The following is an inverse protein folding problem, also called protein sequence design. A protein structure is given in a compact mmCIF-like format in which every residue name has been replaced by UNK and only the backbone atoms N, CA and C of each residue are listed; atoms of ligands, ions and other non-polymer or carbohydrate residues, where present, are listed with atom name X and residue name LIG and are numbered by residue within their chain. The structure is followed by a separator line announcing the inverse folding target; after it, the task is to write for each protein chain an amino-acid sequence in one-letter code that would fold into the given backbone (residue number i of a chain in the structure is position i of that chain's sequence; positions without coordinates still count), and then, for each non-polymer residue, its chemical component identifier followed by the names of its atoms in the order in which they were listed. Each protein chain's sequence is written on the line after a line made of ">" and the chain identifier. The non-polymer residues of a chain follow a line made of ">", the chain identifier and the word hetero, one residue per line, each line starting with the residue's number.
data_IF_558560240208
#
_entry.id   IF_558560240208
#
_cell.length_a   1.000
_cell.length_b   1.000
_cell.length_c   1.000
_cell.angle_alpha   90.00
_cell.angle_beta   90.00
_cell.angle_gamma   90.00
#
_symmetry.space_group_name_H-M   'P 1'
#
loop_
_entity.id
_entity.type
_entity.pdbx_description
1 polymer ?
#
# COMPACT_ATOMS: atom_id res chain seq x y z
N UNK A 1 5.66 14.02 9.10
CA UNK A 1 6.24 12.73 9.73
C UNK A 1 6.44 12.31 8.28
N UNK A 2 7.53 11.39 8.28
CA UNK A 2 8.38 10.51 7.66
C UNK A 2 7.82 9.84 6.98
N UNK A 3 7.42 9.07 5.72
CA UNK A 3 7.04 8.17 5.14
C UNK A 3 7.49 6.89 4.78
N UNK A 4 9.09 7.23 5.54
CA UNK A 4 9.88 5.80 5.90
C UNK A 4 9.26 5.30 6.82
N UNK A 5 8.71 5.55 7.90
CA UNK A 5 8.12 4.96 8.90
C UNK A 5 7.51 3.66 8.66
N UNK A 6 6.58 3.98 7.52
CA UNK A 6 5.22 2.88 6.67
C UNK A 6 6.33 1.70 5.39
N UNK A 7 7.43 2.26 5.17
CA UNK A 7 8.17 1.79 3.99
C UNK A 7 8.38 0.32 3.93
N UNK A 8 7.70 -1.01 3.65
CA UNK A 8 7.93 -1.84 3.56
C UNK A 8 9.35 -1.59 1.79
N UNK A 9 10.56 -1.56 2.61
CA UNK A 9 11.63 -1.60 1.50
C UNK A 9 11.81 -2.42 0.17
N UNK A 10 12.32 -2.14 -0.89
CA UNK A 10 12.41 -2.88 -1.82
C UNK A 10 12.60 -4.27 -2.08
N UNK A 11 14.25 -4.63 -1.15
CA UNK A 11 14.42 -5.85 -0.88
C UNK A 11 13.78 -7.00 -0.48
N UNK A 12 12.27 -6.18 0.43
CA UNK A 12 11.33 -7.44 1.05
C UNK A 12 10.40 -7.35 0.14
N UNK A 13 10.36 -6.61 -0.75
CA UNK A 13 9.13 -6.25 -1.79
C UNK A 13 9.10 -7.64 -3.08
N UNK A 14 8.26 -8.24 -3.54
CA UNK A 14 8.49 -9.29 -4.84
C UNK A 14 7.87 -7.94 -5.92
N UNK A 15 8.73 -7.82 -7.03
CA UNK A 15 8.50 -6.96 -8.17
C UNK A 15 8.78 -7.81 -9.39
N UNK A 16 7.98 -7.36 -10.88
CA UNK A 16 8.44 -7.81 -11.89
C UNK A 16 9.32 -6.83 -12.28
N UNK A 17 10.06 -7.35 -13.82
CA UNK A 17 10.63 -6.84 -15.00
C UNK A 17 9.50 -6.43 -16.06
N UNK A 18 9.46 -5.02 -16.70
CA UNK A 18 8.63 -5.33 -17.88
C UNK A 18 8.96 -6.17 -19.12
N UNK A 19 9.84 -6.70 -19.04
CA UNK A 19 10.41 -7.41 -19.67
C UNK A 19 9.68 -9.26 -19.77
N UNK A 20 9.35 -9.20 -18.46
CA UNK A 20 8.94 -10.34 -18.09
C UNK A 20 7.40 -10.96 -18.90
N UNK A 21 7.48 -12.16 -18.63
CA UNK A 21 5.97 -13.08 -19.41
C UNK A 21 5.01 -12.75 -18.28
N UNK A 22 3.60 -13.10 -19.25
CA UNK A 22 2.60 -13.24 -18.15
C UNK A 22 2.66 -14.70 -17.32
N UNK A 23 3.35 -15.08 -17.80
CA UNK A 23 3.90 -16.88 -17.19
C UNK A 23 4.83 -16.67 -15.83
N UNK A 24 5.80 -15.91 -15.87
CA UNK A 24 6.35 -15.68 -14.85
C UNK A 24 6.27 -14.50 -13.68
N UNK A 25 4.77 -13.95 -13.93
CA UNK A 25 4.08 -12.82 -13.29
C UNK A 25 3.14 -13.92 -12.42
N UNK A 26 2.42 -14.93 -13.53
CA UNK A 26 1.75 -15.78 -12.21
C UNK A 26 2.59 -16.68 -11.42
N UNK A 27 3.45 -17.22 -11.87
CA UNK A 27 4.12 -18.26 -10.87
C UNK A 27 5.05 -17.23 -9.84
N UNK A 28 5.25 -16.03 -9.77
CA UNK A 28 5.76 -15.12 -9.16
C UNK A 28 4.77 -14.72 -7.86
N UNK A 29 3.43 -14.46 -8.36
CA UNK A 29 2.16 -13.96 -7.84
C UNK A 29 1.64 -14.84 -6.66
N UNK A 30 1.43 -16.31 -7.56
CA UNK A 30 1.52 -17.31 -6.71
C UNK A 30 1.74 -17.65 -5.33
N UNK A 31 4.02 -17.70 -5.77
CA UNK A 31 4.82 -18.38 -4.98
C UNK A 31 4.43 -16.78 -3.34
N UNK A 32 4.59 -15.90 -3.77
CA UNK A 32 4.23 -14.55 -3.00
C UNK A 32 2.80 -14.67 -2.26
N UNK A 33 1.38 -14.64 -2.58
CA UNK A 33 -0.03 -14.92 -2.11
C UNK A 33 0.05 -13.15 -2.43
N UNK A 34 0.39 -12.74 -3.56
CA UNK A 34 0.42 -11.32 -4.43
C UNK A 34 -0.74 -11.03 -5.32
N UNK A 35 -1.85 -10.41 -5.03
CA UNK A 35 -3.14 -10.20 -5.64
C UNK A 35 -2.52 -8.65 -6.56
N UNK A 36 -1.28 -8.15 -6.17
CA UNK A 36 -1.21 -7.04 -7.37
C UNK A 36 0.49 -6.71 -6.96
N UNK A 37 1.38 -7.00 -8.21
CA UNK A 37 2.66 -7.09 -7.89
C UNK A 37 3.09 -5.06 -8.97
N UNK A 38 4.12 -5.21 -8.18
CA UNK A 38 4.78 -3.50 -8.91
C UNK A 38 5.67 -4.42 -10.01
N UNK A 39 6.21 -3.55 -11.30
CA UNK A 39 6.70 -3.63 -12.79
C UNK A 39 7.74 -2.69 -12.77
N UNK A 40 8.64 -2.74 -12.93
CA UNK A 40 9.86 -2.28 -12.73
C UNK A 40 10.93 -2.01 -14.36
N UNK A 41 11.31 -1.26 -14.73
CA UNK A 41 12.21 -1.67 -15.90
C UNK A 41 13.81 -1.91 -15.43
N UNK A 42 14.84 -2.25 -16.40
CA UNK A 42 15.87 -2.36 -15.78
C UNK A 42 17.10 -1.90 -15.21
N UNK A 43 16.43 -0.52 -15.57
CA UNK A 43 16.84 0.79 -14.51
C UNK A 43 16.51 0.75 -12.83
N UNK A 44 15.76 0.02 -13.04
CA UNK A 44 14.89 -0.17 -11.38
C UNK A 44 13.79 1.05 -11.22
N UNK A 45 13.47 1.54 -12.15
CA UNK A 45 12.62 2.76 -11.95
C UNK A 45 10.88 2.09 -12.04
N UNK A 46 10.18 2.48 -11.43
CA UNK A 46 8.09 2.06 -11.52
C UNK A 46 8.22 2.42 -12.85
N UNK A 47 7.20 1.12 -13.52
CA UNK A 47 7.03 1.60 -14.38
C UNK A 47 5.01 1.34 -14.39
N UNK A 48 4.31 0.34 -13.68
CA UNK A 48 3.14 0.08 -13.43
C UNK A 48 3.19 -0.73 -12.28
N UNK A 49 1.89 -1.17 -12.03
CA UNK A 49 1.27 -2.59 -11.23
C UNK A 49 0.69 -3.74 -12.17
N UNK A 50 0.59 -4.64 -12.06
CA UNK A 50 -0.55 -6.27 -12.26
C UNK A 50 -0.73 -6.15 -11.45
N UNK A 51 -2.28 -6.66 -11.61
CA UNK A 51 -3.12 -7.25 -10.57
C UNK A 51 -3.63 -8.54 -10.94
N UNK A 52 -4.60 -9.37 -10.50
CA UNK A 52 -4.90 -10.44 -10.70
C UNK A 52 -6.26 -10.19 -11.82
N UNK A 53 -6.66 -9.36 -11.19
CA UNK A 53 -8.21 -8.87 -12.15
C UNK A 53 -7.56 -7.75 -13.87
N UNK A 54 -6.35 -7.71 -13.98
CA UNK A 54 -5.90 -7.17 -15.27
C UNK A 54 -5.96 -8.88 -15.69
N UNK A 55 -5.27 -9.98 -15.56
CA UNK A 55 -4.91 -11.02 -15.82
C UNK A 55 -5.93 -12.33 -15.64
N UNK A 56 -6.98 -11.54 -15.17
CA UNK A 56 -8.32 -12.49 -15.35
C UNK A 56 -8.97 -11.93 -16.62
N UNK A 57 -9.28 -10.46 -16.68
CA UNK A 57 -9.78 -10.20 -17.65
C UNK A 57 -9.46 -9.83 -19.48
N UNK A 58 -7.60 -10.34 -19.05
CA UNK A 58 -6.67 -10.51 -20.79
C UNK A 58 -7.32 -11.77 -20.95
N UNK A 59 -7.35 -13.27 -20.08
CA UNK A 59 -7.91 -14.43 -20.40
C UNK A 59 -9.47 -14.51 -20.40
N UNK A 60 -10.50 -13.36 -19.83
CA UNK A 60 -11.96 -13.82 -20.54
C UNK A 60 -11.76 -13.03 -22.23
N UNK A 61 -10.71 -12.25 -22.06
CA UNK A 61 -11.06 -11.70 -23.50
C UNK A 61 -10.53 -12.62 -24.54
N UNK A 62 -9.94 -13.38 -24.40
CA UNK A 62 -8.90 -14.17 -25.33
C UNK A 62 -9.56 -15.48 -25.50
N UNK A 63 -10.56 -15.70 -24.13
CA UNK A 63 -11.26 -17.17 -24.72
C UNK A 63 -10.72 -18.56 -24.52
N UNK A 64 -9.54 -18.43 -24.78
CA UNK A 64 -8.47 -19.44 -25.33
C UNK A 64 -7.15 -19.04 -24.23
N UNK A 65 -7.29 -19.47 -22.34
CA UNK A 65 -6.00 -19.21 -21.90
C UNK A 65 -5.32 -20.92 -21.71
N UNK A 66 -3.94 -20.75 -21.89
CA UNK A 66 -3.18 -22.14 -21.55
C UNK A 66 -1.81 -21.48 -21.04
N UNK A 67 -1.07 -22.29 -20.24
CA UNK A 67 -0.03 -21.66 -19.99
C UNK A 67 1.03 -21.65 -20.80
N UNK A 68 1.37 -22.75 -22.03
CA UNK A 68 2.38 -22.40 -22.54
C UNK A 68 1.82 -21.15 -23.56
N UNK A 69 0.54 -20.67 -23.84
CA UNK A 69 0.69 -19.48 -24.43
C UNK A 69 1.04 -18.56 -23.50
N UNK A 70 1.14 -18.39 -22.00
CA UNK A 70 1.46 -17.70 -21.20
C UNK A 70 2.76 -17.09 -21.23
N UNK A 71 3.46 -17.81 -21.96
CA UNK A 71 5.26 -18.44 -21.50
C UNK A 71 5.24 -16.63 -23.13
N UNK A 72 4.41 -16.85 -23.81
CA UNK A 72 4.22 -15.75 -25.28
C UNK A 72 4.12 -14.67 -25.03
N UNK A 73 3.23 -14.33 -23.88
CA UNK A 73 2.61 -13.19 -23.74
C UNK A 73 3.48 -11.94 -22.45
N UNK A 74 3.96 -11.38 -23.40
CA UNK A 74 5.02 -10.32 -22.49
C UNK A 74 3.75 -9.33 -21.73
N UNK A 75 4.49 -8.58 -20.38
CA UNK A 75 3.90 -8.34 -19.90
C UNK A 75 3.23 -6.68 -20.16
N UNK A 76 3.79 -6.02 -21.27
CA UNK A 76 3.34 -5.04 -21.72
C UNK A 76 2.04 -5.47 -22.33
N UNK A 77 1.78 -6.06 -23.07
CA UNK A 77 0.57 -6.24 -23.79
C UNK A 77 -1.11 -6.48 -22.85
N UNK A 78 -0.66 -6.57 -21.84
CA UNK A 78 -1.48 -6.96 -20.76
C UNK A 78 -2.34 -5.55 -20.50
N UNK A 79 -3.50 -5.63 -20.72
CA UNK A 79 -4.33 -3.62 -20.40
C UNK A 79 -4.59 -4.02 -18.73
N UNK A 80 -4.26 -2.98 -18.37
CA UNK A 80 -4.19 -2.12 -16.69
C UNK A 80 -5.66 -1.87 -17.15
N UNK A 81 -6.46 -2.00 -16.13
CA UNK A 81 -8.03 -1.91 -15.80
C UNK A 81 -7.67 -1.03 -14.80
N UNK A 82 -6.52 -0.45 -13.94
CA UNK A 82 -6.80 0.69 -13.08
C UNK A 82 -5.04 1.23 -13.30
N UNK A 83 -4.85 2.83 -13.35
CA UNK A 83 -3.43 2.29 -12.88
C UNK A 83 -3.24 2.67 -11.46
N UNK A 84 -2.03 2.72 -11.11
CA UNK A 84 -1.14 2.90 -9.85
C UNK A 84 -0.42 4.05 -9.96
N UNK A 85 -0.41 4.85 -9.13
CA UNK A 85 0.49 5.85 -9.39
C UNK A 85 1.11 5.75 -8.27
N UNK A 86 2.55 5.50 -8.08
CA UNK A 86 3.96 6.05 -7.34
C UNK A 86 2.98 7.52 -6.56
N UNK A 87 3.70 7.13 -5.39
CA UNK A 87 4.22 8.48 -4.59
C UNK A 87 5.61 8.89 -4.22
N UNK A 88 6.20 10.61 -4.14
CA UNK A 88 7.73 11.28 -3.74
C UNK A 88 8.00 10.58 -2.20
N UNK A 89 9.50 9.83 -2.20
CA UNK A 89 9.68 10.01 -1.00
C UNK A 89 9.20 11.43 0.13
N UNK A 90 8.89 12.23 -0.36
CA UNK A 90 8.84 13.55 0.55
C UNK A 90 7.24 13.93 0.25
N UNK A 91 6.49 12.52 -0.14
CA UNK A 91 4.91 12.93 0.13
C UNK A 91 4.17 13.10 1.17
N UNK A 92 3.29 13.83 1.34
CA UNK A 92 2.52 14.35 2.91
C UNK A 92 2.14 12.97 2.78
N UNK A 93 1.48 12.83 4.30
CA UNK A 93 0.96 11.70 5.25
C UNK A 93 -0.68 11.89 4.33
N UNK A 94 -1.06 13.25 4.45
CA UNK A 94 -2.19 12.93 3.95
C UNK A 94 -2.85 12.94 2.33
N UNK A 95 -1.88 13.21 1.29
CA UNK A 95 -1.60 12.78 0.31
C UNK A 95 -1.65 11.26 0.38
N UNK A 96 -0.29 10.69 0.95
CA UNK A 96 -0.29 9.30 0.92
C UNK A 96 -1.87 8.23 1.58
N UNK A 97 -2.55 8.72 2.47
CA UNK A 97 -3.93 8.16 2.86
C UNK A 97 -4.49 8.32 1.88
N UNK A 98 -4.75 9.50 1.65
CA UNK A 98 -5.72 9.47 -0.16
C UNK A 98 -5.78 8.32 -0.89
N UNK A 99 -4.39 8.52 -2.01
CA UNK A 99 -4.05 7.60 -2.40
C UNK A 99 -4.31 6.17 -1.91
N UNK A 100 -4.04 5.55 -0.23
CA UNK A 100 -4.05 4.42 0.00
C UNK A 100 -5.90 4.00 0.07
N UNK A 101 -6.69 4.81 0.17
CA UNK A 101 -7.83 4.26 -0.01
C UNK A 101 -8.52 3.82 -1.60
N UNK A 102 -8.00 4.57 -2.60
CA UNK A 102 -7.47 3.79 -4.05
C UNK A 102 -7.07 2.33 -4.17
N UNK A 103 -5.75 2.41 -4.10
CA UNK A 103 -4.64 1.84 -3.74
C UNK A 103 -4.59 0.75 -2.79
N UNK A 104 -4.59 -0.79 -2.91
CA UNK A 104 -3.84 -1.33 -2.22
C UNK A 104 -2.61 -1.36 -1.34
N UNK A 105 -1.84 -1.00 -2.45
CA UNK A 105 -0.63 0.05 -1.61
C UNK A 105 0.17 0.59 -2.35
N UNK A 106 1.16 1.77 -2.22
CA UNK A 106 1.42 2.46 -2.62
C UNK A 106 2.65 2.54 -2.94
N UNK A 107 3.04 2.41 -4.51
CA UNK A 107 4.37 2.57 -4.59
C UNK A 107 5.35 3.87 -4.38
N UNK A 108 6.53 3.27 -4.07
CA UNK A 108 7.18 4.71 -3.28
C UNK A 108 8.17 5.22 -4.26
N UNK A 109 8.98 6.03 -4.83
CA UNK A 109 9.98 6.48 -5.52
C UNK A 109 10.95 7.82 -5.28
N UNK A 110 11.68 7.33 -5.53
CA UNK A 110 13.00 8.57 -4.80
C UNK A 110 12.79 9.92 -5.76
N UNK A 111 14.04 10.73 -5.82
CA UNK A 111 13.76 11.76 -6.14
C UNK A 111 14.21 11.62 -8.06
N UNK A 112 14.99 10.49 -7.63
CA UNK A 112 15.68 10.14 -9.81
C UNK A 112 14.33 8.21 -9.77
N UNK A 113 13.45 8.54 -9.58
CA UNK A 113 12.26 8.12 -10.06
C UNK A 113 12.82 6.28 -9.98
N UNK A 114 13.90 6.09 -9.20
CA UNK A 114 13.99 5.09 -8.56
C UNK A 114 12.97 4.19 -8.00
N UNK A 115 12.44 2.90 -7.73
CA UNK A 115 11.90 2.40 -6.86
C UNK A 115 12.01 2.04 -5.34
N UNK A 116 11.90 2.60 -4.52
CA UNK A 116 12.62 2.00 -3.25
C UNK A 116 11.55 1.13 -2.29
N UNK A 117 9.99 1.24 -2.63
CA UNK A 117 9.46 -0.06 -1.66
C UNK A 117 8.25 0.58 -1.88
N UNK A 118 7.40 -0.03 -1.12
CA UNK A 118 5.51 0.39 -0.47
C UNK A 118 5.22 0.66 0.13
N UNK A 119 4.13 1.76 0.15
CA UNK A 119 3.24 1.62 1.51
C UNK A 119 2.04 0.68 1.64
N UNK A 120 1.49 -0.16 1.91
CA UNK A 120 0.40 -1.05 2.27
C UNK A 120 -0.45 0.09 3.04
N UNK A 121 -1.95 -0.50 2.56
CA UNK A 121 -3.00 -0.17 2.76
C UNK A 121 -2.89 -0.17 4.29
N UNK A 122 -2.63 -0.94 4.56
CA UNK A 122 -2.67 -1.88 5.90
C UNK A 122 -2.21 -1.08 7.54
N UNK A 123 -0.68 -0.37 6.43
CA UNK A 123 -0.05 0.26 7.35
C UNK A 123 -0.31 1.45 7.70
N UNK A 124 -0.75 1.52 6.58
CA UNK A 124 -1.78 3.44 7.01
C UNK A 124 -2.47 2.84 7.96
N UNK A 125 -3.85 2.21 7.63
CA UNK A 125 -4.76 2.20 8.26
C UNK A 125 -4.49 1.83 10.12
N UNK A 126 -3.32 0.83 10.36
CA UNK A 126 -2.57 0.45 11.57
C UNK A 126 -2.48 1.60 12.23
N UNK A 127 -1.91 2.98 11.54
CA UNK A 127 -1.12 3.76 11.74
C UNK A 127 -2.59 4.58 12.36
N UNK A 128 -3.37 4.65 11.50
CA UNK A 128 -4.70 5.56 11.96
C UNK A 128 -5.17 5.17 13.41
N UNK A 129 -5.43 3.77 13.41
CA UNK A 129 -5.58 3.05 14.83
C UNK A 129 -5.30 3.36 15.97
N UNK A 130 -3.55 3.31 15.69
CA UNK A 130 -2.67 3.67 16.76
C UNK A 130 -3.09 4.86 17.40
N UNK A 131 -3.53 6.56 16.30
CA UNK A 131 -3.28 7.39 16.96
C UNK A 131 -4.92 7.78 17.19
N UNK A 132 -6.04 6.97 16.77
CA UNK A 132 -6.96 7.23 17.29
C UNK A 132 -7.31 6.59 18.66
N UNK A 133 -6.84 5.31 18.91
CA UNK A 133 -6.54 4.83 20.15
C UNK A 133 -5.83 5.50 21.35
N UNK A 134 -4.59 6.10 20.99
CA UNK A 134 -4.12 7.13 21.95
C UNK A 134 -4.89 8.36 22.03
N UNK A 135 -5.64 9.10 21.00
CA UNK A 135 -6.34 9.93 22.06
C UNK A 135 -7.13 9.81 22.33
N UNK A 136 -7.96 8.79 22.11
CA UNK A 136 -9.50 8.09 23.16
C UNK A 136 -8.56 7.69 24.35
N UNK A 137 -7.57 7.66 25.21
CA UNK A 137 -6.74 7.52 26.30
C UNK A 137 -6.32 8.22 26.89
N UNK A 138 -5.70 9.83 25.95
CA UNK A 138 -5.61 11.09 26.35
C UNK A 138 -7.10 11.44 27.08
N UNK A 139 -8.00 11.83 26.08
CA UNK A 139 -9.24 12.41 26.57
C UNK A 139 -9.49 11.86 27.78
N UNK A 140 -9.63 10.18 27.83
CA UNK A 140 -10.32 9.57 29.13
C UNK A 140 -9.58 9.77 30.25
N UNK A 141 -8.06 10.44 29.97
CA UNK A 141 -7.26 10.35 31.44
C UNK A 141 -7.67 12.20 31.88
N UNK A 142 -7.74 12.27 30.83
CA UNK A 142 -8.05 14.15 31.26
C UNK A 142 -9.61 14.60 31.77
N UNK A 143 -9.97 13.67 31.24
CA UNK A 143 -11.56 13.66 32.08
C UNK A 143 -11.57 13.49 33.67
N UNK A 144 -10.65 11.91 33.35
CA UNK A 144 -10.72 11.39 34.80
C UNK A 144 -9.93 12.52 36.14
N UNK A 145 -8.57 13.06 35.27
CA UNK A 145 -8.05 14.29 36.05
C UNK A 145 -8.83 15.08 36.64
N UNK A 146 -9.57 16.22 35.57
CA UNK A 146 -11.24 17.27 35.67
C UNK A 146 -12.05 16.77 36.56
N UNK A 147 -12.32 15.22 36.55
CA UNK A 147 -13.54 14.56 37.49
C UNK A 147 -12.62 14.60 39.20
N UNK A 148 -11.68 14.32 38.95
CA UNK A 148 -10.99 13.95 40.55
C UNK A 148 -10.92 15.42 41.08
N UNK A 149 -10.18 16.33 40.15
CA UNK A 149 -10.15 17.83 40.54
C UNK A 149 -11.70 18.69 41.40
N UNK A 150 -12.33 18.24 40.12
CA UNK A 150 -13.36 18.72 40.89
C UNK A 150 -14.46 18.19 42.01
N UNK A 151 -14.34 17.13 42.16
CA UNK A 151 -14.43 16.69 43.66
C UNK A 151 -13.45 17.18 44.58
N UNK A 152 -12.47 16.63 44.42
CA UNK A 152 -11.71 17.59 45.63
C UNK A 152 -11.69 18.96 46.31
N UNK A 153 -11.97 19.88 44.98
CA UNK A 153 -12.31 21.33 45.21
C UNK A 153 -13.68 21.47 45.75
N UNK A 154 -14.52 20.96 44.93
CA UNK A 154 -16.24 21.32 45.66
C UNK A 154 -16.90 20.38 46.31
N UNK A 155 -16.25 18.90 46.41
CA UNK A 155 -17.24 18.15 47.35
C UNK A 155 -16.83 18.34 49.02
N UNK A 156 -15.81 19.29 49.39
CA UNK A 156 -16.21 19.80 50.54
C UNK A 156 -17.13 20.82 50.74
N UNK A 157 -17.65 21.10 50.23
CA UNK A 157 -18.88 21.98 50.47
C UNK A 157 -20.57 21.39 51.07
N UNK A 158 -20.82 20.00 50.98
CA UNK A 158 -21.92 19.59 51.65
C UNK A 158 -21.66 19.46 53.10
N UNK A 159 -21.35 19.73 54.20
CA UNK A 159 -22.06 19.09 55.54
C UNK A 159 -22.92 20.52 55.61
#
# INVERSE_FOLDING_TARGET
>A
MNILFFLTPKSDVAFLYEDFTLRQALEKMEHRKYSAIPVLNREGEYVDTITEGDILWEVVRKHDFNMAKAEKVPLTEIKRRMRVEPVSIDVKIEDLMLKSMEQNFVPVIDDKKKFIGIVTRKDILQYCFDKLDKCDRQMKKEFTEASIYHVEKYGKSIQ
#
